data_IF_687908520805
#
_entry.id   IF_687908520805
#
_cell.length_a   1.000
_cell.length_b   1.000
_cell.length_c   1.000
_cell.angle_alpha   90.00
_cell.angle_beta   90.00
_cell.angle_gamma   90.00
#
_symmetry.space_group_name_H-M   'P 1'
#
loop_
_entity.id
_entity.type
_entity.pdbx_description
1 polymer ?
#
# COMPACT_ATOMS: atom_id res chain seq x y z
N UNK A 1 5.83 13.43 -8.57
CA UNK A 1 4.58 12.76 -7.76
C UNK A 1 4.20 11.26 -8.14
N UNK A 2 3.94 10.06 -8.12
CA UNK A 2 3.71 8.94 -8.78
C UNK A 2 2.38 8.84 -7.83
N UNK A 3 1.10 8.56 -8.67
CA UNK A 3 0.35 7.67 -8.57
C UNK A 3 -0.15 6.22 -8.96
N UNK A 4 -0.65 5.37 -8.29
CA UNK A 4 -0.96 3.89 -8.09
C UNK A 4 -1.93 4.57 -7.34
N UNK A 5 -3.07 3.52 -8.40
CA UNK A 5 -4.26 3.03 -7.75
C UNK A 5 -5.03 1.38 -8.30
N UNK A 6 -5.20 0.65 -7.57
CA UNK A 6 -5.79 -0.30 -6.92
C UNK A 6 -7.51 -0.63 -6.55
N UNK A 7 -8.39 -1.53 -6.83
CA UNK A 7 -9.11 -1.98 -6.11
C UNK A 7 -8.92 -3.29 -5.15
N UNK A 8 -9.00 -3.35 -3.99
CA UNK A 8 -9.04 -4.76 -3.14
C UNK A 8 -10.11 -5.09 -2.53
N UNK A 9 -10.22 -6.25 -2.21
CA UNK A 9 -11.52 -7.24 -1.73
C UNK A 9 -10.56 -8.10 -0.55
N UNK A 10 -10.98 -7.63 0.37
CA UNK A 10 -10.74 -8.58 1.34
C UNK A 10 -11.89 -9.74 1.36
N UNK A 11 -11.17 -11.63 1.28
CA UNK A 11 -11.90 -12.42 1.14
C UNK A 11 -12.13 -13.30 2.61
N UNK A 12 -11.77 -12.94 3.71
CA UNK A 12 -11.49 -12.99 4.98
C UNK A 12 -11.76 -11.88 5.85
N UNK A 13 -12.26 -12.44 7.20
CA UNK A 13 -12.31 -11.19 7.95
C UNK A 13 -11.21 -11.01 8.99
N UNK A 14 -9.92 -12.26 8.51
CA UNK A 14 -8.52 -11.85 9.14
C UNK A 14 -7.76 -11.84 7.93
N UNK A 15 -8.33 -11.35 6.87
CA UNK A 15 -7.39 -11.40 5.66
C UNK A 15 -5.89 -10.54 5.76
N UNK A 16 -5.15 -10.79 5.51
CA UNK A 16 -3.11 -10.43 5.43
C UNK A 16 -2.68 -10.26 4.07
N UNK A 17 -3.31 -8.99 3.47
CA UNK A 17 -2.74 -9.04 2.28
C UNK A 17 -1.47 -7.98 2.06
N UNK A 18 -0.81 -7.82 1.42
CA UNK A 18 0.49 -6.77 1.26
C UNK A 18 0.14 -5.89 -0.28
N UNK A 19 0.64 -4.59 -0.27
CA UNK A 19 0.84 -4.08 -1.58
C UNK A 19 1.88 -3.44 -1.19
N UNK A 20 3.23 -3.69 -1.92
CA UNK A 20 4.24 -3.38 -1.68
C UNK A 20 5.30 -2.61 -2.94
N UNK A 21 5.76 -1.30 -2.50
CA UNK A 21 6.76 -0.73 -3.77
C UNK A 21 7.68 -1.22 -4.01
N UNK A 22 8.68 -1.45 -4.45
CA UNK A 22 10.04 -0.81 -4.88
C UNK A 22 10.50 -0.23 -5.92
N UNK A 23 11.87 -0.14 -5.71
CA UNK A 23 12.31 0.74 -6.81
C UNK A 23 13.39 0.04 -8.01
N UNK A 24 12.75 0.04 -9.27
CA UNK A 24 12.77 -0.39 -10.32
C UNK A 24 13.91 -1.30 -11.02
N UNK A 25 15.41 -0.88 -9.79
CA UNK A 25 16.55 -1.51 -9.88
C UNK A 25 16.72 -2.44 -8.42
N UNK A 26 16.38 -2.39 -8.07
CA UNK A 26 16.02 -3.18 -6.38
C UNK A 26 15.61 -4.63 -6.88
N UNK A 27 17.13 -5.15 -6.60
CA UNK A 27 16.89 -6.92 -7.11
C UNK A 27 15.76 -7.26 -5.13
N UNK A 28 14.44 -7.80 -5.72
CA UNK A 28 13.92 -7.87 -4.84
C UNK A 28 14.27 -9.73 -3.92
N UNK A 29 15.12 -9.40 -3.14
CA UNK A 29 15.46 -11.09 -2.37
C UNK A 29 14.21 -11.22 -0.90
N UNK A 30 14.09 -10.21 -0.63
CA UNK A 30 13.36 -9.98 0.79
C UNK A 30 12.09 -9.07 1.34
N UNK A 31 11.77 -9.00 1.99
CA UNK A 31 10.78 -8.24 2.21
C UNK A 31 11.29 -7.18 2.52
N UNK A 32 12.04 -6.59 2.87
CA UNK A 32 13.15 -5.35 3.31
C UNK A 32 13.69 -4.43 2.55
N UNK A 33 13.38 -4.82 1.20
CA UNK A 33 13.87 -4.22 -0.40
C UNK A 33 12.83 -3.59 -0.60
N UNK A 34 11.20 -3.41 -0.05
CA UNK A 34 10.20 -2.36 -0.19
C UNK A 34 10.39 -1.26 0.80
N UNK A 35 10.04 -0.10 -0.10
CA UNK A 35 10.05 0.98 0.37
C UNK A 35 8.92 1.48 1.17
N UNK A 36 7.45 1.00 0.21
CA UNK A 36 6.29 1.68 0.89
C UNK A 36 5.49 0.49 1.06
N UNK A 37 4.61 0.52 1.70
CA UNK A 37 4.01 -0.63 2.12
C UNK A 37 2.45 -0.48 3.14
N UNK A 38 1.39 -1.03 1.96
CA UNK A 38 -0.10 -1.28 2.77
C UNK A 38 -0.73 -2.46 3.19
N UNK A 39 -0.92 -2.78 4.24
CA UNK A 39 -1.84 -3.96 3.63
C UNK A 39 -2.93 -3.98 5.12
N UNK A 40 -3.62 -5.36 4.27
CA UNK A 40 -4.54 -5.63 5.17
C UNK A 40 -4.18 -6.39 6.75
N UNK A 41 -5.15 -6.07 7.79
CA UNK A 41 -4.82 -7.18 8.66
C UNK A 41 -5.51 -6.76 10.33
N UNK A 42 -6.12 -7.97 10.42
CA UNK A 42 -7.31 -7.77 11.42
C UNK A 42 -8.20 -6.41 11.77
N UNK A 43 -9.17 -6.80 10.72
CA UNK A 43 -9.91 -5.89 10.27
C UNK A 43 -9.42 -4.39 9.79
N UNK A 44 -8.06 -3.80 9.68
CA UNK A 44 -7.89 -2.47 9.69
C UNK A 44 -7.00 -2.75 8.17
N UNK A 45 -6.87 -1.63 7.86
CA UNK A 45 -6.15 -1.05 6.83
C UNK A 45 -4.35 -0.14 7.10
N UNK A 46 -3.46 -0.90 7.57
CA UNK A 46 -2.07 -0.55 8.00
C UNK A 46 -1.39 -0.36 6.78
N UNK A 47 -0.77 0.87 7.19
CA UNK A 47 0.01 1.38 6.23
C UNK A 47 1.48 1.61 6.94
N UNK A 48 2.96 1.41 6.30
CA UNK A 48 4.37 1.49 7.30
C UNK A 48 4.31 2.82 7.58
N UNK A 49 4.95 3.36 8.37
CA UNK A 49 5.45 4.80 8.61
C UNK A 49 6.70 4.45 9.04
N UNK A 50 7.99 4.40 7.99
CA UNK A 50 9.27 4.48 8.16
C UNK A 50 9.65 2.68 8.95
N UNK A 51 9.46 2.60 10.26
CA UNK A 51 9.60 1.67 10.94
C UNK A 51 8.28 0.70 11.65
N UNK A 52 7.49 1.23 11.81
CA UNK A 52 5.95 1.31 12.01
C UNK A 52 5.00 1.10 11.36
N UNK A 53 3.46 0.44 11.64
CA UNK A 53 2.68 0.36 11.14
C UNK A 53 1.47 1.38 11.74
N UNK A 54 0.61 2.22 10.72
CA UNK A 54 -0.49 2.84 11.74
C UNK A 54 -1.42 2.68 10.56
N UNK A 55 -2.48 3.05 11.13
CA UNK A 55 -3.50 2.97 10.73
C UNK A 55 -5.32 3.97 10.81
N UNK A 56 -5.93 4.40 9.91
CA UNK A 56 -6.98 4.98 10.62
C UNK A 56 -7.99 4.23 11.16
N UNK A 57 -8.22 4.67 12.52
CA UNK A 57 -9.50 3.75 13.50
C UNK A 57 -10.38 3.61 13.17
N UNK A 58 -11.33 4.77 12.17
CA UNK A 58 -12.43 4.42 11.62
C UNK A 58 -12.46 4.18 10.64
N UNK A 59 -11.54 3.64 10.37
CA UNK A 59 -11.43 2.90 8.91
C UNK A 59 -11.14 0.78 9.13
N UNK A 60 -12.48 0.70 9.23
CA UNK A 60 -12.62 -0.78 8.84
C UNK A 60 -12.96 -1.83 7.64
N UNK A 61 -12.03 -2.81 7.34
CA UNK A 61 -12.23 -3.91 6.24
C UNK A 61 -13.24 -4.62 6.78
N UNK A 62 -14.10 -5.03 5.76
CA UNK A 62 -15.12 -6.12 5.66
C UNK A 62 -15.22 -7.19 4.85
N UNK A 63 -15.28 -8.24 5.10
CA UNK A 63 -15.03 -9.02 4.01
C UNK A 63 -16.07 -9.19 3.03
N UNK A 64 -15.37 -9.52 1.43
CA UNK A 64 -16.60 -9.29 0.36
C UNK A 64 -16.71 -7.59 -0.36
N UNK A 65 -16.52 -6.97 0.45
CA UNK A 65 -16.32 -5.66 0.34
C UNK A 65 -15.36 -4.86 -0.78
N UNK A 66 -15.33 -4.49 -1.61
CA UNK A 66 -14.70 -3.68 -2.45
C UNK A 66 -14.00 -2.33 -1.58
N UNK A 67 -12.45 -2.66 -1.57
CA UNK A 67 -12.50 -0.49 -1.22
C UNK A 67 -10.76 -0.05 -2.05
N UNK A 68 -11.23 1.14 -3.13
CA UNK A 68 -10.39 1.57 -4.33
C UNK A 68 -9.42 2.13 -3.25
N UNK A 69 -8.39 1.98 -3.21
CA UNK A 69 -6.79 2.69 -2.82
C UNK A 69 -6.56 3.72 -4.12
N UNK A 70 -5.91 4.08 -3.15
CA UNK A 70 -5.28 5.27 -4.01
C UNK A 70 -3.76 5.71 -3.72
N UNK A 71 -2.74 5.49 -4.14
CA UNK A 71 -1.44 5.82 -3.40
C UNK A 71 -0.61 6.72 -4.19
N UNK A 72 -0.10 7.81 -3.37
CA UNK A 72 0.74 9.05 -3.89
C UNK A 72 2.31 8.74 -3.40
N UNK A 73 3.11 8.70 -4.45
CA UNK A 73 4.55 8.10 -3.65
C UNK A 73 5.17 9.28 -4.07
N UNK A 74 6.14 10.22 -3.28
CA UNK A 74 7.25 11.32 -3.33
C UNK A 74 8.46 11.14 -3.31
N UNK A 75 9.59 11.12 -4.58
CA UNK A 75 10.75 10.69 -3.99
C UNK A 75 11.50 11.74 -3.86
N UNK A 76 12.75 11.79 -2.83
CA UNK A 76 13.88 12.46 -3.30
C UNK A 76 14.65 11.70 -3.89
N UNK A 77 14.71 11.45 -4.89
CA UNK A 77 16.20 11.02 -5.58
C UNK A 77 17.59 11.08 -5.48
N UNK A 78 17.97 12.38 -4.59
CA UNK A 78 19.52 12.43 -3.75
C UNK A 78 20.05 11.57 -2.47
N UNK A 79 18.61 11.65 -2.32
CA UNK A 79 19.10 10.95 -0.55
C UNK A 79 18.30 9.24 -0.86
N UNK A 80 17.33 8.60 -1.85
CA UNK A 80 16.50 7.41 -1.63
C UNK A 80 15.88 7.69 -0.74
N UNK A 81 15.24 8.40 -0.70
CA UNK A 81 14.40 8.87 0.71
C UNK A 81 13.10 9.49 -0.19
N UNK A 82 11.96 9.33 0.63
CA UNK A 82 10.62 10.08 0.04
C UNK A 82 9.70 10.08 1.49
N UNK A 83 8.21 9.53 1.01
CA UNK A 83 7.39 9.73 1.95
C UNK A 83 6.17 9.35 0.85
N UNK A 84 5.02 9.11 1.34
CA UNK A 84 3.90 8.76 0.55
C UNK A 84 2.38 9.04 1.20
N UNK A 85 1.81 9.38 0.88
CA UNK A 85 -0.03 9.35 1.08
C UNK A 85 -0.89 7.90 0.31
N UNK A 86 -1.64 8.04 1.79
CA UNK A 86 -2.90 6.57 1.41
C UNK A 86 -4.02 7.07 1.37
N UNK A 87 -5.07 7.09 0.29
CA UNK A 87 -6.80 7.25 0.01
C UNK A 87 -6.47 5.84 0.33
N UNK A 88 -8.32 6.04 0.48
CA UNK A 88 -8.77 4.43 0.47
C UNK A 88 -10.76 5.19 0.68
N UNK A 89 -11.31 4.41 -0.76
CA UNK A 89 -12.57 4.69 -1.11
C UNK A 89 -13.22 3.74 -0.78
N UNK A 90 -14.35 4.20 -0.18
CA UNK A 90 -15.61 2.83 -0.08
C UNK A 90 -16.77 3.17 -0.69
N UNK A 91 -18.09 2.41 -1.03
CA UNK A 91 -19.27 2.89 -0.98
C UNK A 91 -19.83 2.09 0.10
N UNK A 92 -20.02 2.42 0.88
CA UNK A 92 -20.87 2.03 1.97
C UNK A 92 -22.02 2.97 2.12
N UNK A 93 -23.12 2.82 1.19
CA UNK A 93 -24.23 3.46 1.31
C UNK A 93 -23.81 4.80 0.62
N UNK A 94 -23.10 5.72 0.89
CA UNK A 94 -22.64 6.50 0.64
C UNK A 94 -20.88 6.59 -0.10
N UNK A 95 -20.74 7.65 -0.77
CA UNK A 95 -19.15 7.62 -1.00
C UNK A 95 -18.05 8.28 0.02
N UNK A 96 -17.71 7.26 0.62
CA UNK A 96 -16.72 7.45 1.84
C UNK A 96 -15.20 7.95 1.43
N UNK A 97 -14.27 8.43 2.05
CA UNK A 97 -12.81 8.82 1.81
C UNK A 97 -12.13 9.16 2.95
N UNK A 98 -11.12 8.09 3.28
CA UNK A 98 -10.38 7.76 4.28
C UNK A 98 -8.57 8.26 3.89
N UNK A 99 -8.07 9.12 4.48
CA UNK A 99 -6.75 9.35 4.40
C UNK A 99 -6.59 8.64 6.04
N UNK A 100 -5.51 7.37 5.22
CA UNK A 100 -5.16 6.29 6.02
C UNK A 100 -3.31 6.44 6.25
N UNK A 101 -2.70 7.21 5.54
CA UNK A 101 -1.39 7.78 5.82
C UNK A 101 -1.00 9.12 4.65
N UNK A 102 -0.61 10.14 5.51
CA UNK A 102 -0.36 10.92 5.23
C UNK A 102 1.51 11.64 5.46
N UNK A 103 2.17 11.88 4.35
CA UNK A 103 3.48 12.30 4.49
C UNK A 103 4.26 10.72 5.23
N UNK A 104 4.26 9.71 5.18
CA UNK A 104 4.14 8.45 5.60
C UNK A 104 5.98 8.32 5.30
N UNK A 105 7.19 8.20 6.30
CA UNK A 105 8.19 7.97 5.28
C UNK A 105 8.55 6.63 5.13
N UNK A 106 8.84 6.41 3.72
CA UNK A 106 10.25 5.49 3.74
C UNK A 106 10.28 4.59 3.99
N UNK A 107 10.03 2.98 4.49
CA UNK A 107 11.09 2.17 4.68
C UNK A 107 12.50 2.07 4.73
N UNK A 108 13.13 2.37 5.90
CA UNK A 108 14.35 2.88 6.03
C UNK A 108 15.76 1.75 5.58
N UNK A 109 14.97 0.05 5.34
CA UNK A 109 15.33 -0.76 5.16
C UNK A 109 15.83 -1.21 3.80
N UNK A 110 14.69 -0.61 2.92
CA UNK A 110 15.20 -0.06 1.23
C UNK A 110 15.88 0.58 1.20
N UNK A 111 16.78 -0.30 0.59
CA UNK A 111 18.35 0.49 -0.15
C UNK A 111 18.75 1.62 -0.87
N UNK A 112 16.93 1.48 -1.85
CA UNK A 112 16.87 2.39 -2.72
C UNK A 112 15.47 2.62 -3.12
N UNK A 113 15.50 3.49 -3.54
CA UNK A 113 13.35 4.59 -3.28
C UNK A 113 13.95 5.73 -4.43
N UNK A 114 14.47 5.35 -5.48
CA UNK A 114 14.39 6.85 -6.60
C UNK A 114 13.42 7.30 -7.05
N UNK A 115 12.71 5.77 -7.61
CA UNK A 115 11.55 5.59 -8.53
C UNK A 115 10.69 4.06 -7.68
N UNK A 116 9.23 4.34 -8.32
CA UNK A 116 8.23 3.52 -8.12
C UNK A 116 8.43 2.27 -8.99
N UNK A 117 9.11 1.27 -9.28
CA UNK A 117 9.53 0.69 -10.15
C UNK A 117 8.65 -0.93 -10.06
N UNK A 118 8.56 -1.56 -8.98
CA UNK A 118 8.22 -2.55 -8.68
C UNK A 118 7.25 -2.21 -8.12
N UNK A 119 5.90 -3.11 -8.01
CA UNK A 119 4.71 -3.62 -7.48
C UNK A 119 5.01 -5.40 -7.26
N UNK A 120 4.51 -5.13 -5.74
CA UNK A 120 4.29 -6.48 -5.44
C UNK A 120 3.01 -7.10 -4.63
N UNK A 121 2.53 -7.72 -5.48
CA UNK A 121 1.26 -8.34 -4.23
C UNK A 121 1.58 -9.50 -3.25
N UNK A 122 1.53 -9.38 -1.73
CA UNK A 122 1.66 -11.11 -0.88
C UNK A 122 0.10 -11.13 -0.76
N UNK A 123 0.21 -12.19 -0.02
CA UNK A 123 -0.98 -12.81 0.77
C UNK A 123 -0.01 -14.34 1.54
N UNK A 124 0.85 -13.27 2.47
CA UNK A 124 1.36 -14.90 3.69
C UNK A 124 0.34 -15.26 4.30
N UNK A 125 -0.78 -15.47 4.17
CA UNK A 125 -1.60 -16.04 4.69
C UNK A 125 -1.95 -17.70 4.51
N UNK A 126 -3.42 -17.51 4.53
CA UNK A 126 -4.02 -19.22 3.96
C UNK A 126 -4.29 -18.45 1.92
N UNK A 127 -4.65 -19.66 1.16
CA UNK A 127 -5.30 -19.63 0.08
C UNK A 127 -6.46 -18.32 0.13
N UNK A 128 -6.38 -17.39 -0.85
CA UNK A 128 -7.19 -16.73 -1.58
C UNK A 128 -8.03 -15.56 -0.20
N UNK A 129 -6.87 -14.68 0.09
CA UNK A 129 -7.04 -14.03 1.29
C UNK A 129 -7.31 -13.06 0.55
N UNK A 130 -6.61 -11.87 -0.41
CA UNK A 130 -7.46 -10.76 -1.38
C UNK A 130 -8.21 -11.19 -2.24
N UNK A 131 -8.78 -10.31 -2.85
CA UNK A 131 -8.67 -10.02 -4.81
C UNK A 131 -7.90 -8.46 -4.77
N UNK A 132 -6.96 -8.60 -5.67
CA UNK A 132 -6.69 -6.83 -6.08
C UNK A 132 -7.17 -6.95 -7.74
N UNK A 133 -7.27 -6.21 -7.69
CA UNK A 133 -7.80 -5.62 -9.01
C UNK A 133 -8.26 -4.26 -9.43
N UNK A 134 -7.95 -4.17 -11.29
CA UNK A 134 -8.21 -2.54 -11.36
C UNK A 134 -6.84 -1.50 -11.41
N UNK A 135 -5.63 -2.43 -11.08
CA UNK A 135 -4.59 -1.86 -11.20
C UNK A 135 -3.64 -0.65 -12.40
N UNK A 136 -3.65 0.77 -11.54
CA UNK A 136 -3.30 1.88 -12.68
C UNK A 136 -2.39 2.18 -12.02
N UNK A 137 -1.03 2.87 -12.90
CA UNK A 137 -0.13 3.59 -12.02
C UNK A 137 0.26 4.65 -13.33
N UNK A 138 0.86 5.52 -12.78
CA UNK A 138 0.63 6.52 -13.44
C UNK A 138 1.97 7.52 -12.85
N UNK A 139 2.66 7.99 -13.97
CA UNK A 139 4.08 8.83 -13.89
C UNK A 139 4.89 7.97 -13.58
N UNK A 140 5.48 6.98 -14.35
CA UNK A 140 6.37 6.27 -14.20
C UNK A 140 7.47 7.21 -14.94
N UNK A 141 8.42 7.28 -14.26
CA UNK A 141 9.58 8.59 -14.55
C UNK A 141 10.70 7.78 -13.91
#
# INVERSE_FOLDING_TARGET
>A
MNRMSFSIVPLREDSHCLVMVADSRQRIKSYDDFFALIRLRNGKFEVRDGTKYAYDEKLEYTKGRTYDVEVYISHDRNDYKGDYDVEVFTQLGAFESFSVAKHYNFRNTARLASDSGKICFRSPGKWADCAVANLQVYGLN
#
